data_IF_049066641401
#
_entry.id   IF_049066641401
#
_cell.length_a   1.000
_cell.length_b   1.000
_cell.length_c   1.000
_cell.angle_alpha   90.00
_cell.angle_beta   90.00
_cell.angle_gamma   90.00
#
_symmetry.space_group_name_H-M   'P 1'
#
loop_
_entity.id
_entity.type
_entity.pdbx_description
1 polymer ?
#
# COMPACT_ATOMS: atom_id res chain seq x y z
N UNK A 1 -9.38 -1.91 11.90
CA UNK A 1 -10.12 -2.64 10.64
C UNK A 1 -10.54 -3.79 10.61
N UNK A 2 -9.53 -4.78 11.75
CA UNK A 2 -9.93 -5.82 11.88
C UNK A 2 -11.64 -5.66 12.70
N UNK A 3 -11.86 -4.95 13.37
CA UNK A 3 -13.34 -4.77 14.16
C UNK A 3 -14.40 -4.43 12.77
N UNK A 4 -14.07 -3.71 12.02
CA UNK A 4 -14.98 -3.15 11.00
C UNK A 4 -15.07 -4.42 9.60
N UNK A 5 -14.59 -5.13 9.73
CA UNK A 5 -13.98 -6.67 8.94
C UNK A 5 -15.30 -7.59 9.44
N UNK A 6 -15.04 -7.56 10.74
CA UNK A 6 -15.76 -8.79 11.46
C UNK A 6 -17.44 -8.27 11.25
N UNK A 7 -17.37 -6.78 11.71
CA UNK A 7 -18.52 -6.34 11.41
C UNK A 7 -19.48 -5.82 10.42
N UNK A 8 -19.04 -6.13 9.23
CA UNK A 8 -19.28 -5.81 7.95
C UNK A 8 -19.67 -7.61 6.83
N UNK A 9 -18.70 -8.05 7.44
CA UNK A 9 -18.93 -9.84 6.72
C UNK A 9 -19.76 -10.52 7.98
N UNK A 10 -20.03 -10.00 9.49
CA UNK A 10 -20.71 -10.87 10.08
C UNK A 10 -20.93 -12.23 10.02
N UNK A 11 -20.99 -13.12 10.12
CA UNK A 11 -21.49 -14.29 9.68
C UNK A 11 -21.13 -15.10 8.70
N UNK A 12 -20.81 -14.57 7.48
CA UNK A 12 -20.49 -14.82 5.83
C UNK A 12 -19.70 -14.83 5.16
N UNK A 13 -18.18 -14.59 6.38
CA UNK A 13 -16.83 -14.80 6.18
C UNK A 13 -15.80 -15.22 7.40
N UNK A 14 -15.33 -16.43 7.45
CA UNK A 14 -14.35 -16.58 8.92
C UNK A 14 -13.28 -15.46 8.50
N UNK A 15 -12.88 -15.00 9.99
CA UNK A 15 -11.53 -14.26 9.69
C UNK A 15 -10.58 -14.77 10.80
N UNK A 16 -9.16 -14.53 10.40
CA UNK A 16 -8.07 -14.69 10.96
C UNK A 16 -6.95 -13.33 10.76
N UNK A 17 -6.33 -13.25 12.17
CA UNK A 17 -5.52 -12.03 12.24
C UNK A 17 -3.82 -12.39 12.22
N UNK A 18 -2.65 -11.87 12.16
CA UNK A 18 -1.40 -12.21 12.40
C UNK A 18 -0.94 -11.04 12.43
N UNK A 19 -0.03 -11.13 13.19
CA UNK A 19 0.89 -9.47 12.96
C UNK A 19 1.80 -9.34 12.16
N UNK A 20 2.64 -10.49 11.61
CA UNK A 20 3.11 -10.41 10.45
C UNK A 20 4.43 -9.80 11.01
N UNK A 21 4.74 -8.51 10.96
CA UNK A 21 5.84 -7.24 11.58
C UNK A 21 5.39 -6.31 12.18
N UNK A 22 6.21 -6.18 13.25
CA UNK A 22 6.53 -4.56 13.07
C UNK A 22 6.66 -3.28 12.20
N UNK A 23 5.96 -2.88 12.16
CA UNK A 23 6.41 -1.55 11.23
C UNK A 23 7.68 -0.82 11.16
N UNK A 24 8.60 -1.25 11.62
CA UNK A 24 10.35 -1.37 11.39
C UNK A 24 10.62 -2.16 12.22
N UNK A 25 12.16 -2.53 11.84
CA UNK A 25 13.01 -3.21 12.67
C UNK A 25 13.58 -4.51 11.20
N UNK A 26 14.02 -5.56 12.03
CA UNK A 26 14.37 -6.77 11.12
C UNK A 26 13.43 -8.06 11.69
N UNK A 27 12.81 -7.91 12.92
CA UNK A 27 12.36 -9.03 13.75
C UNK A 27 11.18 -10.05 12.52
N UNK A 28 11.38 -10.65 12.22
CA UNK A 28 10.82 -12.02 11.70
C UNK A 28 10.23 -12.59 11.85
N UNK A 29 9.98 -12.73 13.42
CA UNK A 29 9.44 -14.13 14.05
C UNK A 29 7.94 -14.43 13.97
N UNK A 30 7.14 -13.39 13.16
CA UNK A 30 5.72 -12.80 13.51
C UNK A 30 5.81 -13.75 12.00
N UNK A 31 6.23 -13.96 10.46
CA UNK A 31 6.56 -14.12 9.39
C UNK A 31 5.53 -15.60 9.33
N UNK A 32 5.98 -16.60 9.72
CA UNK A 32 5.75 -18.00 9.77
C UNK A 32 4.20 -18.14 10.48
N UNK A 33 3.85 -17.59 11.49
CA UNK A 33 2.41 -17.56 11.64
C UNK A 33 1.50 -16.33 10.79
N UNK A 34 1.81 -15.33 9.85
CA UNK A 34 1.55 -14.68 8.65
C UNK A 34 1.35 -15.43 7.55
N UNK A 35 2.20 -16.46 7.20
CA UNK A 35 2.10 -17.04 6.29
C UNK A 35 0.93 -19.05 6.39
N UNK A 36 0.86 -19.19 7.76
CA UNK A 36 0.06 -20.25 7.69
C UNK A 36 -1.24 -19.59 7.85
N UNK A 37 -1.68 -18.13 8.14
CA UNK A 37 -2.83 -17.62 8.27
C UNK A 37 -3.06 -17.37 7.13
N UNK A 38 -2.01 -16.89 5.95
CA UNK A 38 -2.38 -16.52 4.62
C UNK A 38 -2.53 -18.19 3.86
N UNK A 39 -2.17 -19.06 4.16
CA UNK A 39 -2.28 -20.36 3.27
C UNK A 39 -3.79 -21.11 3.57
N UNK A 40 -4.33 -20.43 4.93
CA UNK A 40 -5.89 -21.08 5.03
C UNK A 40 -7.02 -20.09 4.50
N UNK A 41 -6.13 -19.14 4.16
CA UNK A 41 -7.26 -17.93 3.60
C UNK A 41 -7.49 -17.87 2.07
N UNK A 42 -8.44 -17.77 2.13
CA UNK A 42 -8.73 -17.47 0.68
C UNK A 42 -8.29 -16.15 -0.38
N UNK A 43 -8.48 -15.18 0.20
CA UNK A 43 -7.62 -13.56 0.55
C UNK A 43 -6.92 -13.15 1.54
N UNK A 44 -5.94 -12.45 1.39
CA UNK A 44 -4.95 -11.92 2.34
C UNK A 44 -5.23 -10.30 2.26
N UNK A 45 -5.41 -10.17 3.02
CA UNK A 45 -5.44 -8.36 3.08
C UNK A 45 -4.15 -8.20 4.32
N UNK A 46 -3.39 -7.35 3.42
CA UNK A 46 -1.97 -7.19 4.58
C UNK A 46 -2.27 -5.30 4.66
N UNK A 47 -2.17 -5.18 5.77
CA UNK A 47 -2.25 -3.43 6.38
C UNK A 47 -0.63 -3.21 6.21
N UNK A 48 0.06 -2.07 6.15
CA UNK A 48 1.06 -1.82 5.90
C UNK A 48 0.80 -0.34 6.05
N UNK A 49 2.27 0.73 6.30
CA UNK A 49 2.13 1.78 5.88
C UNK A 49 3.21 2.76 6.60
N UNK A 50 3.60 3.62 7.00
CA UNK A 50 3.90 4.13 7.70
C UNK A 50 3.42 4.92 9.20
N UNK A 51 4.70 5.20 10.32
CA UNK A 51 3.87 4.97 11.45
C UNK A 51 3.31 6.74 11.53
N UNK A 52 2.46 6.58 12.32
CA UNK A 52 2.44 8.21 12.87
C UNK A 52 2.94 9.12 13.00
N UNK A 53 4.21 8.88 13.99
CA UNK A 53 5.37 9.51 13.73
C UNK A 53 6.00 9.97 12.60
N UNK A 54 5.82 9.52 11.33
CA UNK A 54 6.70 9.59 10.39
C UNK A 54 6.48 10.55 9.26
N UNK A 55 5.10 11.41 9.99
CA UNK A 55 4.12 12.66 9.18
C UNK A 55 3.95 13.52 10.11
N UNK A 56 4.14 14.69 9.07
CA UNK A 56 4.14 15.86 9.98
C UNK A 56 5.17 16.97 10.45
N UNK A 57 5.59 17.47 11.15
CA UNK A 57 6.14 18.50 11.81
C UNK A 57 7.59 17.83 11.81
N UNK A 58 8.48 18.11 11.88
CA UNK A 58 10.02 17.58 11.71
C UNK A 58 10.05 16.32 11.52
N UNK A 59 9.04 15.63 10.46
CA UNK A 59 9.10 14.08 10.12
C UNK A 59 9.35 13.92 8.60
N UNK A 60 10.79 14.46 8.53
CA UNK A 60 11.12 14.60 6.92
C UNK A 60 11.78 12.90 6.80
N UNK A 61 11.48 12.84 5.73
CA UNK A 61 12.64 10.73 5.19
C UNK A 61 13.34 11.08 4.14
N UNK A 62 14.19 10.75 4.25
CA UNK A 62 15.36 10.71 3.10
C UNK A 62 15.02 9.35 1.81
N UNK A 63 14.36 8.75 2.30
CA UNK A 63 13.42 7.94 1.26
C UNK A 63 12.12 7.38 1.43
N UNK A 64 11.35 7.24 0.45
CA UNK A 64 10.21 7.06 0.91
C UNK A 64 9.60 5.80 0.55
N UNK A 65 10.60 4.83 0.19
CA UNK A 65 9.90 3.48 0.35
C UNK A 65 9.30 3.17 1.89
N UNK A 66 8.76 2.01 1.52
CA UNK A 66 8.25 1.27 3.24
C UNK A 66 9.61 0.31 3.30
N UNK A 67 9.54 0.39 4.71
CA UNK A 67 10.55 -0.46 4.90
C UNK A 67 10.91 -1.72 4.71
N UNK A 68 12.08 -2.31 4.55
CA UNK A 68 12.36 -3.87 4.12
C UNK A 68 11.39 -4.53 4.80
N UNK A 69 11.71 -4.55 6.05
CA UNK A 69 10.63 -5.73 6.84
C UNK A 69 9.16 -5.95 6.37
N UNK A 70 8.67 -4.97 5.52
CA UNK A 70 7.13 -5.07 5.36
C UNK A 70 7.50 -5.48 4.05
N UNK A 71 8.21 -5.27 2.91
CA UNK A 71 8.43 -5.58 1.75
C UNK A 71 8.58 -7.19 1.96
N UNK A 72 9.38 -7.41 2.82
CA UNK A 72 9.38 -9.24 3.15
C UNK A 72 8.97 -10.04 3.27
N UNK A 73 8.11 -9.00 4.01
CA UNK A 73 6.74 -10.41 4.71
C UNK A 73 5.92 -10.50 3.55
N UNK A 74 5.44 -9.50 2.53
CA UNK A 74 4.67 -9.42 1.33
C UNK A 74 5.31 -10.48 0.61
N UNK A 75 6.38 -10.57 0.04
CA UNK A 75 7.38 -11.60 -0.36
C UNK A 75 7.24 -12.93 0.64
N UNK A 76 7.32 -13.27 1.58
CA UNK A 76 6.70 -14.44 2.43
C UNK A 76 5.42 -14.70 1.98
N UNK A 77 4.76 -13.77 2.01
CA UNK A 77 3.00 -13.80 2.10
C UNK A 77 2.72 -14.75 0.39
N UNK A 78 3.43 -14.02 -0.55
CA UNK A 78 2.93 -14.47 -1.99
C UNK A 78 3.32 -16.07 -1.87
N UNK A 79 4.10 -16.65 -1.13
CA UNK A 79 4.40 -18.03 -1.28
C UNK A 79 2.90 -19.00 -1.07
N UNK A 80 1.92 -18.10 -0.39
CA UNK A 80 0.57 -19.14 0.13
C UNK A 80 -0.14 -19.17 -1.19
N UNK A 81 0.14 -18.26 -2.30
CA UNK A 81 -0.92 -18.67 -4.02
C UNK A 81 -2.04 -17.76 -3.52
N UNK A 82 -2.08 -17.15 -2.54
CA UNK A 82 -3.54 -16.31 -2.32
C UNK A 82 -2.88 -15.19 -3.30
N UNK A 83 -4.83 -14.35 -3.66
CA UNK A 83 -5.07 -12.87 -3.93
C UNK A 83 -4.55 -12.31 -2.71
N UNK A 84 -3.62 -11.06 -2.56
CA UNK A 84 -3.02 -9.97 -1.98
C UNK A 84 -3.53 -8.36 -2.19
N UNK A 85 -4.34 -8.23 -1.44
CA UNK A 85 -5.10 -7.04 -1.30
C UNK A 85 -3.99 -6.13 -0.21
N UNK A 86 -3.41 -5.14 -0.44
CA UNK A 86 -2.37 -4.09 0.03
C UNK A 86 -3.86 -2.78 0.67
N UNK A 87 -3.70 -3.00 1.70
CA UNK A 87 -4.24 -1.59 2.57
C UNK A 87 -3.30 -0.78 3.33
N UNK A 88 -2.91 0.25 2.29
CA UNK A 88 -2.25 1.49 2.40
C UNK A 88 -2.08 2.26 3.38
N UNK A 89 -1.64 2.49 5.24
CA UNK A 89 -1.45 3.74 5.56
C UNK A 89 -0.14 4.90 5.95
N UNK A 90 -0.39 5.71 4.98
CA UNK A 90 0.89 6.96 5.03
C UNK A 90 0.22 7.82 4.59
N UNK A 91 1.15 8.94 5.61
CA UNK A 91 1.25 10.44 5.23
C UNK A 91 1.93 11.46 3.79
N UNK A 92 2.05 10.04 3.12
CA UNK A 92 2.97 10.99 1.99
C UNK A 92 2.94 10.26 0.49
N UNK A 93 2.83 10.44 -0.73
CA UNK A 93 3.01 9.21 -1.88
C UNK A 93 4.52 8.29 -1.53
N UNK A 94 4.10 7.33 -1.32
CA UNK A 94 5.37 6.00 -1.37
C UNK A 94 5.87 5.55 -2.51
N UNK A 95 7.12 5.06 -2.83
CA UNK A 95 7.68 4.59 -3.79
C UNK A 95 7.78 2.69 -3.33
N UNK A 96 6.11 1.99 -4.88
CA UNK A 96 5.98 0.88 -4.26
C UNK A 96 5.95 0.22 -5.30
N UNK A 97 7.34 0.68 -6.55
CA UNK A 97 7.39 -0.35 -7.73
C UNK A 97 7.73 -1.47 -7.30
N UNK A 98 8.28 -2.20 -6.14
CA UNK A 98 8.77 -3.47 -5.48
C UNK A 98 7.19 -4.20 -5.05
N UNK A 99 6.45 -3.18 -4.08
CA UNK A 99 5.26 -3.81 -3.52
C UNK A 99 4.05 -4.09 -4.54
N UNK A 100 3.87 -3.23 -6.07
CA UNK A 100 2.73 -3.42 -6.74
C UNK A 100 2.88 -4.74 -7.12
N UNK A 101 3.79 -5.41 -7.63
CA UNK A 101 4.15 -6.34 -8.45
C UNK A 101 3.47 -7.50 -8.22
N UNK A 102 3.78 -7.34 -6.24
CA UNK A 102 3.01 -8.42 -5.63
C UNK A 102 1.62 -8.78 -5.12
N UNK A 103 1.20 -7.34 -5.38
CA UNK A 103 -0.03 -7.11 -4.97
C UNK A 103 -1.18 -6.82 -6.01
N UNK A 104 -2.31 -7.92 -5.95
CA UNK A 104 -3.45 -7.81 -6.48
C UNK A 104 -4.20 -6.73 -6.56
N UNK A 105 -4.33 -6.05 -5.67
CA UNK A 105 -5.20 -5.03 -5.19
C UNK A 105 -4.21 -3.75 -4.38
N UNK A 106 -4.65 -2.87 -4.11
CA UNK A 106 -3.48 -2.21 -3.72
C UNK A 106 -5.00 -0.99 -3.13
N UNK A 107 -5.40 -0.69 -2.02
CA UNK A 107 -6.18 0.27 -1.47
C UNK A 107 -5.60 1.30 -0.67
N UNK A 108 -5.43 2.36 -1.16
CA UNK A 108 -4.96 3.76 -0.35
C UNK A 108 -5.86 4.54 0.50
N UNK A 109 -5.25 4.27 1.84
CA UNK A 109 -6.22 4.84 2.49
C UNK A 109 -5.97 6.22 3.49
N UNK A 110 -4.57 6.48 2.92
CA UNK A 110 -3.92 8.08 3.91
C UNK A 110 -4.11 7.38 5.52
N UNK A 111 -4.73 8.61 6.24
CA UNK A 111 -5.18 8.81 7.38
C UNK A 111 -6.60 8.82 7.49
N UNK A 112 -7.08 7.62 7.41
CA UNK A 112 -8.91 7.66 7.47
C UNK A 112 -9.33 8.11 8.56
N UNK A 113 -8.80 8.63 9.71
CA UNK A 113 -9.92 8.96 10.56
C UNK A 113 -10.81 7.90 11.35
N UNK A 114 -11.67 8.27 11.99
CA UNK A 114 -12.85 7.78 13.35
C UNK A 114 -13.76 6.53 12.29
N UNK A 115 -14.01 6.95 11.41
CA UNK A 115 -14.95 5.98 10.58
C UNK A 115 -14.27 5.14 9.57
N UNK A 116 -12.57 5.30 9.44
CA UNK A 116 -12.12 4.60 8.37
C UNK A 116 -12.32 3.29 8.15
N UNK A 117 -12.39 2.58 9.57
CA UNK A 117 -12.25 0.70 9.81
C UNK A 117 -13.81 0.49 8.76
N UNK A 118 -15.00 0.99 9.03
CA UNK A 118 -15.99 0.94 8.63
C UNK A 118 -16.23 1.35 7.07
N UNK A 119 -15.72 2.38 6.75
CA UNK A 119 -15.22 2.36 5.23
C UNK A 119 -14.34 1.80 4.42
N UNK A 120 -13.27 1.69 4.87
CA UNK A 120 -12.76 0.14 4.26
C UNK A 120 -13.09 -1.04 4.27
N UNK A 121 -13.67 -1.51 5.27
CA UNK A 121 -14.55 -2.90 5.27
C UNK A 121 -15.39 -2.56 4.03
N UNK A 122 -16.40 -1.46 3.80
CA UNK A 122 -17.57 -1.46 2.85
C UNK A 122 -16.73 -1.46 1.73
N UNK A 123 -15.52 -0.82 1.59
CA UNK A 123 -15.03 -1.17 0.24
C UNK A 123 -14.33 -2.32 -0.14
N UNK A 124 -13.85 -3.02 0.82
CA UNK A 124 -13.19 -4.57 0.77
C UNK A 124 -14.52 -5.32 0.58
N UNK A 125 -15.48 -5.23 1.03
CA UNK A 125 -16.54 -5.88 0.70
C UNK A 125 -17.33 -6.25 -0.35
N UNK A 126 -17.47 -4.81 -1.35
CA UNK A 126 -17.53 -4.41 -2.36
C UNK A 126 -18.94 -3.73 -2.29
N UNK A 127 -19.46 -3.50 -1.14
CA UNK A 127 -20.49 -2.85 -0.31
C UNK A 127 -20.54 -0.73 -0.87
N UNK A 128 -18.85 -0.88 -0.81
CA UNK A 128 -19.03 0.67 -1.54
C UNK A 128 -17.87 0.42 -2.60
N UNK A 129 -18.45 1.18 -3.97
CA UNK A 129 -17.02 1.66 -4.68
C UNK A 129 -16.53 2.49 -4.67
N UNK A 130 -15.17 2.41 -4.33
CA UNK A 130 -14.27 3.53 -3.60
C UNK A 130 -14.20 4.96 -5.24
N UNK A 131 -14.44 5.62 -4.76
CA UNK A 131 -14.75 6.78 -6.22
C UNK A 131 -13.50 8.16 -5.62
N UNK A 132 -12.72 7.77 -4.58
CA UNK A 132 -11.57 8.35 -4.40
C UNK A 132 -9.89 8.90 -5.59
N UNK A 133 -9.92 10.01 -6.01
CA UNK A 133 -8.89 10.02 -6.70
C UNK A 133 -7.52 10.08 -6.50
N UNK A 134 -6.41 9.64 -6.41
CA UNK A 134 -4.87 10.13 -5.93
C UNK A 134 -4.69 11.67 -5.77
N UNK A 135 -4.63 12.58 -4.47
CA UNK A 135 -4.51 13.59 -4.62
C UNK A 135 -3.14 14.03 -4.79
N UNK A 136 -2.01 13.03 -5.38
CA UNK A 136 -0.49 13.37 -5.25
C UNK A 136 -0.14 12.46 -6.03
N UNK A 137 1.01 12.61 -7.00
CA UNK A 137 1.44 11.81 -8.09
C UNK A 137 2.44 10.57 -7.10
N UNK A 138 2.62 8.86 -6.82
CA UNK A 138 3.13 8.18 -6.80
C UNK A 138 4.66 8.44 -7.37
N UNK A 139 5.45 8.56 -7.25
CA UNK A 139 6.86 8.60 -8.13
C UNK A 139 7.08 6.87 -8.09
N UNK A 140 7.56 6.52 -9.18
CA UNK A 140 8.60 5.04 -9.12
C UNK A 140 9.20 5.41 -8.27
N UNK A 141 10.38 5.56 -8.07
CA UNK A 141 11.54 6.13 -7.40
C UNK A 141 11.86 7.21 -6.24
N UNK A 142 11.95 7.49 -5.67
CA UNK A 142 12.68 8.14 -4.41
C UNK A 142 13.68 9.44 -5.47
N UNK A 143 14.12 9.12 -6.08
CA UNK A 143 15.00 9.59 -7.12
C UNK A 143 14.68 10.38 -7.76
N UNK A 144 12.82 10.23 -7.98
CA UNK A 144 11.77 11.35 -9.39
C UNK A 144 11.59 12.36 -8.34
N UNK A 145 12.12 12.32 -7.18
CA UNK A 145 10.94 13.36 -7.08
C UNK A 145 12.26 14.69 -6.73
N UNK A 146 11.45 16.26 -6.77
CA UNK A 146 10.22 16.58 -7.17
C UNK A 146 9.56 15.85 -8.23
N UNK A 147 8.42 15.28 -8.31
CA UNK A 147 7.67 15.22 -9.79
C UNK A 147 6.26 16.21 -9.23
N UNK A 148 5.97 16.55 -10.81
CA UNK A 148 4.76 17.29 -10.94
C UNK A 148 3.83 17.06 -11.53
N UNK A 149 2.78 17.44 -11.96
CA UNK A 149 1.92 16.70 -12.89
C UNK A 149 2.19 17.66 -14.25
N UNK A 150 2.28 19.22 -13.93
CA UNK A 150 2.25 19.62 -15.00
C UNK A 150 3.74 19.98 -15.54
N UNK A 151 4.83 19.30 -14.93
CA UNK A 151 5.67 19.30 -15.70
C UNK A 151 5.78 19.25 -17.35
N UNK A 152 6.33 20.48 -17.84
CA UNK A 152 6.50 20.55 -19.15
C UNK A 152 7.71 19.74 -19.96
N UNK A 153 6.83 18.91 -20.66
CA UNK A 153 7.47 18.37 -21.74
C UNK A 153 8.48 18.93 -22.56
N UNK A 154 10.06 18.95 -21.82
CA UNK A 154 11.29 19.37 -22.55
C UNK A 154 11.74 19.14 -23.71
N UNK A 155 12.37 19.63 -24.74
CA UNK A 155 12.80 19.07 -25.68
C UNK A 155 13.98 17.49 -25.33
N UNK A 156 14.32 17.50 -24.44
CA UNK A 156 14.95 15.91 -23.15
C UNK A 156 14.38 14.93 -22.79
N UNK A 157 13.00 15.54 -23.05
CA UNK A 157 11.70 14.28 -22.04
C UNK A 157 11.92 12.55 -23.17
N UNK A 158 12.22 13.35 -24.54
CA UNK A 158 11.49 11.82 -24.85
C UNK A 158 12.79 10.94 -25.33
N UNK A 159 13.70 10.69 -24.59
CA UNK A 159 14.91 10.01 -24.44
C UNK A 159 14.82 9.04 -22.73
N UNK A 160 13.70 9.99 -22.03
CA UNK A 160 14.12 9.47 -20.35
C UNK A 160 15.43 9.99 -19.71
N UNK A 161 15.25 10.89 -18.44
CA UNK A 161 15.84 11.62 -17.75
C UNK A 161 16.79 10.09 -16.78
N UNK A 162 16.02 9.21 -16.65
CA UNK A 162 16.73 7.97 -16.01
C UNK A 162 17.39 6.99 -16.65
N UNK A 163 18.27 6.03 -16.64
CA UNK A 163 18.79 5.44 -17.57
C UNK A 163 18.78 4.12 -16.85
N UNK A 164 18.01 3.92 -15.46
CA UNK A 164 18.17 2.92 -14.88
C UNK A 164 16.72 2.08 -14.62
N UNK A 165 15.49 3.57 -14.69
CA UNK A 165 14.41 3.65 -14.51
C UNK A 165 13.51 4.46 -15.09
N UNK A 166 12.26 4.27 -15.75
CA UNK A 166 11.21 4.98 -16.27
C UNK A 166 11.18 6.70 -15.75
N UNK A 167 10.72 6.98 -16.66
CA UNK A 167 10.90 8.70 -16.33
C UNK A 167 9.17 8.87 -16.16
N UNK A 168 8.68 7.96 -16.22
CA UNK A 168 6.92 8.42 -15.91
C UNK A 168 6.44 7.65 -14.54
N UNK A 169 6.14 8.36 -13.60
CA UNK A 169 5.60 8.03 -11.94
C UNK A 169 4.50 6.53 -12.20
N UNK A 170 4.64 6.40 -10.97
CA UNK A 170 4.42 4.86 -10.95
C UNK A 170 2.65 4.70 -11.15
N UNK A 171 2.16 5.84 -10.27
CA UNK A 171 0.31 6.44 -10.70
C UNK A 171 0.84 7.63 -10.96
N UNK A 172 0.07 8.33 -11.49
CA UNK A 172 -0.15 10.02 -11.71
C UNK A 172 -1.29 10.78 -10.91
N UNK A 173 -0.89 11.59 -10.11
CA UNK A 173 -2.31 12.00 -9.44
C UNK A 173 -3.89 12.23 -10.44
N UNK A 174 -4.60 12.16 -9.67
CA UNK A 174 -6.07 11.98 -9.84
C UNK A 174 -6.22 10.18 -10.72
N UNK A 175 -4.91 9.52 -10.51
CA UNK A 175 -5.52 8.36 -10.78
C UNK A 175 -6.38 7.48 -9.96
N UNK A 176 -6.99 6.77 -10.91
CA UNK A 176 -8.72 6.19 -10.23
C UNK A 176 -8.33 4.73 -11.05
N UNK A 177 -8.37 3.77 -10.49
CA UNK A 177 -8.90 2.00 -10.91
C UNK A 177 -10.00 2.03 -10.43
N UNK A 178 -10.84 1.97 -10.77
CA UNK A 178 -12.37 1.38 -10.61
C UNK A 178 -13.21 0.40 -11.12
N UNK A 179 -12.83 -0.54 -10.80
CA UNK A 179 -13.60 -1.98 -11.03
C UNK A 179 -14.84 -2.19 -10.84
#
# INVERSE_FOLDING_TARGET
LYDGLTAEFGGDAELRYAMGCKPQGNDRSGFAGALDVARWSDVVIVCLGEMLTWSGENASRSTIALPQIQEELVKELKEAGKPIILVLSNGRPLELNRMEPLCDAILEIWQPGINGARSMAGILSGRINPSGKLAMTFPYSTGQIPIYYNRRKSGRGHQGFYKDITSDPLYPVSYTHLR
#
